data_IF_217981268264
#
_entry.id   IF_217981268264
#
_cell.length_a   1.000
_cell.length_b   1.000
_cell.length_c   1.000
_cell.angle_alpha   90.00
_cell.angle_beta   90.00
_cell.angle_gamma   90.00
#
_symmetry.space_group_name_H-M   'P 1'
#
loop_
_entity.id
_entity.type
_entity.pdbx_description
1 polymer ?
#
# COMPACT_ATOMS: atom_id res chain seq x y z
N UNK A 1 -85.16 76.42 -30.73
CA UNK A 1 -83.34 77.37 -30.49
C UNK A 1 -83.27 76.83 -29.58
N UNK A 2 -82.04 75.75 -30.27
CA UNK A 2 -80.88 74.60 -30.15
C UNK A 2 -79.82 75.97 -29.39
N UNK A 3 -79.48 75.72 -28.23
CA UNK A 3 -78.34 76.30 -27.21
C UNK A 3 -77.64 75.23 -27.44
N UNK A 4 -76.08 75.81 -28.09
CA UNK A 4 -74.85 75.49 -28.17
C UNK A 4 -74.52 75.12 -27.03
N UNK A 5 -73.47 74.00 -26.17
CA UNK A 5 -72.37 74.35 -25.09
C UNK A 5 -71.15 74.60 -25.43
N UNK A 6 -70.33 75.28 -24.87
CA UNK A 6 -69.12 75.89 -24.63
C UNK A 6 -68.87 74.48 -24.68
N UNK A 7 -67.22 74.23 -25.60
CA UNK A 7 -66.15 73.22 -25.67
C UNK A 7 -65.15 73.96 -24.71
N UNK A 8 -64.94 73.62 -23.66
CA UNK A 8 -63.92 74.36 -22.67
C UNK A 8 -62.58 73.79 -23.10
N UNK A 9 -61.28 74.65 -23.23
CA UNK A 9 -60.45 73.78 -23.68
C UNK A 9 -59.79 73.12 -22.62
N UNK A 10 -59.29 72.05 -23.11
CA UNK A 10 -58.00 71.17 -22.04
C UNK A 10 -57.05 72.11 -21.84
N UNK A 11 -56.54 72.32 -20.28
CA UNK A 11 -55.71 72.83 -19.70
C UNK A 11 -54.17 71.90 -20.01
N UNK A 12 -53.11 73.00 -21.15
CA UNK A 12 -52.24 72.31 -21.28
C UNK A 12 -51.42 71.93 -20.27
N UNK A 13 -51.11 72.96 -18.88
CA UNK A 13 -50.86 72.76 -17.43
C UNK A 13 -51.06 71.48 -17.08
N UNK A 14 -52.40 70.79 -17.02
CA UNK A 14 -52.26 69.34 -16.90
C UNK A 14 -51.65 68.39 -17.47
N UNK A 15 -51.21 68.45 -18.57
CA UNK A 15 -50.82 67.48 -19.60
C UNK A 15 -48.97 67.55 -19.20
N UNK A 16 -49.12 68.92 -18.68
CA UNK A 16 -46.94 69.20 -18.26
C UNK A 16 -46.93 68.70 -17.30
N UNK A 17 -47.68 69.01 -16.17
CA UNK A 17 -47.34 68.38 -14.54
C UNK A 17 -47.70 66.70 -14.43
N UNK A 18 -48.41 65.72 -15.23
CA UNK A 18 -48.54 64.80 -15.65
C UNK A 18 -47.17 63.68 -16.32
N UNK A 19 -47.10 64.31 -17.33
CA UNK A 19 -45.53 64.14 -17.78
C UNK A 19 -44.71 63.95 -16.67
N UNK A 20 -44.01 65.45 -16.69
CA UNK A 20 -42.97 65.49 -15.40
C UNK A 20 -43.41 64.18 -14.19
N UNK A 21 -44.58 64.32 -13.85
CA UNK A 21 -44.74 62.90 -12.16
C UNK A 21 -44.48 61.47 -13.13
N UNK A 22 -44.59 61.34 -14.37
CA UNK A 22 -44.58 60.27 -14.92
C UNK A 22 -42.99 59.87 -15.29
N UNK A 23 -42.03 61.25 -15.43
CA UNK A 23 -40.65 61.14 -15.82
C UNK A 23 -39.96 60.47 -14.37
N UNK A 24 -40.44 61.14 -13.04
CA UNK A 24 -40.22 61.07 -11.93
C UNK A 24 -40.29 59.95 -11.32
N UNK A 25 -41.93 59.43 -11.58
CA UNK A 25 -41.68 57.48 -11.17
C UNK A 25 -40.69 56.33 -12.13
N UNK A 26 -40.80 56.72 -13.33
CA UNK A 26 -39.68 56.42 -14.20
C UNK A 26 -38.20 56.06 -13.39
N UNK A 27 -37.67 57.29 -13.00
CA UNK A 27 -36.37 57.76 -12.55
C UNK A 27 -35.96 57.37 -11.30
N UNK A 28 -37.46 56.86 -10.27
CA UNK A 28 -37.35 56.62 -9.06
C UNK A 28 -37.21 54.99 -9.34
N UNK A 29 -38.08 54.36 -10.24
CA UNK A 29 -37.87 52.52 -10.51
C UNK A 29 -36.51 52.60 -10.95
N UNK A 30 -36.23 52.96 -11.91
CA UNK A 30 -34.90 52.78 -12.43
C UNK A 30 -33.63 53.08 -10.76
N UNK A 31 -33.61 53.96 -10.28
CA UNK A 31 -32.80 53.86 -8.79
C UNK A 31 -32.93 52.69 -8.16
N UNK A 32 -34.60 52.23 -7.53
CA UNK A 32 -34.84 51.20 -6.89
C UNK A 32 -34.33 49.84 -7.73
N UNK A 33 -34.40 49.77 -8.78
CA UNK A 33 -33.89 48.43 -9.48
C UNK A 33 -32.64 48.24 -9.86
N UNK A 34 -31.53 49.81 -9.90
CA UNK A 34 -30.07 49.85 -9.82
C UNK A 34 -29.68 49.27 -8.36
N UNK A 35 -30.53 49.56 -7.56
CA UNK A 35 -29.80 49.47 -6.26
C UNK A 35 -29.90 47.70 -5.75
N UNK A 36 -31.23 46.87 -6.23
CA UNK A 36 -31.33 46.00 -6.37
C UNK A 36 -30.37 45.40 -6.65
N UNK A 37 -30.02 45.40 -8.07
CA UNK A 37 -29.08 44.51 -9.15
C UNK A 37 -27.51 44.79 -8.42
N UNK A 38 -27.48 45.78 -7.98
CA UNK A 38 -26.27 46.12 -7.22
C UNK A 38 -25.73 45.56 -5.93
N UNK A 39 -27.13 45.60 -4.81
CA UNK A 39 -27.60 44.83 -3.81
C UNK A 39 -27.18 42.92 -4.08
N UNK A 40 -27.37 42.98 -5.10
CA UNK A 40 -27.51 41.24 -5.75
C UNK A 40 -26.28 41.09 -6.62
N UNK A 41 -25.61 41.73 -6.97
CA UNK A 41 -23.92 41.15 -7.04
C UNK A 41 -23.00 40.93 -5.90
N UNK A 42 -23.33 42.08 -4.85
CA UNK A 42 -22.80 42.16 -3.80
C UNK A 42 -22.86 40.86 -2.57
N UNK A 43 -24.29 40.43 -2.91
CA UNK A 43 -24.49 39.63 -2.03
C UNK A 43 -24.41 37.90 -2.51
N UNK A 44 -24.78 37.94 -3.93
CA UNK A 44 -24.65 36.02 -4.10
C UNK A 44 -23.06 35.92 -4.24
N UNK A 45 -22.06 36.76 -4.51
CA UNK A 45 -20.75 35.58 -4.43
C UNK A 45 -20.27 35.45 -2.68
N UNK A 46 -21.10 36.22 -1.66
CA UNK A 46 -20.65 35.83 -0.55
C UNK A 46 -21.13 34.98 -0.13
N UNK A 47 -22.45 34.70 -0.58
CA UNK A 47 -23.57 33.67 0.31
C UNK A 47 -22.62 32.37 -0.42
N UNK A 48 -22.54 32.67 -1.82
CA UNK A 48 -22.00 31.12 -2.01
C UNK A 48 -20.78 30.72 -1.91
N UNK A 49 -19.64 32.07 -1.59
CA UNK A 49 -18.75 31.48 -1.43
C UNK A 49 -19.02 30.78 0.40
N UNK A 50 -19.78 30.88 1.49
CA UNK A 50 -19.96 30.41 2.48
C UNK A 50 -20.65 29.39 2.40
N UNK A 51 -21.65 28.82 1.26
CA UNK A 51 -22.06 27.64 1.09
C UNK A 51 -20.80 26.89 0.42
N UNK A 52 -20.34 27.21 -0.44
CA UNK A 52 -19.13 26.16 -1.15
C UNK A 52 -18.71 25.69 0.21
N UNK A 53 -17.94 27.13 1.59
CA UNK A 53 -17.33 26.49 2.69
C UNK A 53 -17.71 25.44 3.58
N UNK A 54 -19.51 25.28 3.45
CA UNK A 54 -19.69 24.95 4.65
C UNK A 54 -20.17 23.44 3.92
N UNK A 55 -20.20 23.34 2.22
CA UNK A 55 -20.08 21.92 1.77
C UNK A 55 -18.67 20.88 1.96
N UNK A 56 -17.66 21.89 1.40
CA UNK A 56 -16.71 21.44 1.69
C UNK A 56 -16.23 21.12 3.72
N UNK A 57 -16.57 22.05 4.01
CA UNK A 57 -16.20 21.20 5.53
C UNK A 57 -17.14 20.18 6.14
N UNK A 58 -18.50 20.05 5.23
CA UNK A 58 -18.90 18.68 5.55
C UNK A 58 -18.21 17.67 5.08
N UNK A 59 -17.77 17.92 3.79
CA UNK A 59 -17.08 16.67 2.56
C UNK A 59 -15.98 16.37 3.43
N UNK A 60 -15.06 17.15 3.95
CA UNK A 60 -14.08 17.37 4.81
C UNK A 60 -14.31 15.82 6.53
N UNK A 61 -15.66 16.79 6.63
CA UNK A 61 -15.64 15.68 8.14
C UNK A 61 -16.40 14.22 7.80
N UNK A 62 -16.78 14.03 6.66
CA UNK A 62 -17.38 13.01 6.08
C UNK A 62 -16.00 11.97 6.02
N UNK A 63 -15.09 12.23 5.50
CA UNK A 63 -13.85 11.98 4.98
C UNK A 63 -13.34 11.42 5.59
N UNK A 64 -13.01 12.29 7.09
CA UNK A 64 -12.66 12.10 8.39
C UNK A 64 -13.21 10.83 9.15
N UNK A 65 -14.29 10.89 9.27
CA UNK A 65 -15.33 9.64 9.97
C UNK A 65 -15.17 8.38 8.72
N UNK A 66 -15.01 8.19 7.49
CA UNK A 66 -14.82 7.24 6.69
C UNK A 66 -13.63 6.64 6.81
N UNK A 67 -11.96 7.56 7.23
CA UNK A 67 -11.14 7.46 7.62
C UNK A 67 -10.71 6.35 8.79
N UNK A 68 -11.88 7.23 9.87
CA UNK A 68 -11.28 6.78 11.04
C UNK A 68 -12.35 5.24 11.05
N UNK A 69 -13.28 5.25 10.30
CA UNK A 69 -14.01 3.87 10.22
C UNK A 69 -13.30 2.71 9.66
N UNK A 70 -12.56 2.94 8.61
CA UNK A 70 -11.58 2.02 7.64
C UNK A 70 -10.28 1.59 9.01
N UNK A 71 -9.59 2.30 9.81
CA UNK A 71 -8.69 2.32 10.54
C UNK A 71 -8.97 1.22 11.68
N UNK A 72 -10.52 1.73 12.23
CA UNK A 72 -10.62 0.84 13.49
C UNK A 72 -11.13 -0.77 12.81
N UNK A 73 -11.44 -0.59 11.34
CA UNK A 73 -11.86 -2.07 10.95
C UNK A 73 -10.61 -2.89 10.84
N UNK A 74 -9.79 -2.17 10.65
CA UNK A 74 -7.99 -2.57 10.82
C UNK A 74 -7.27 -3.26 11.82
N UNK A 75 -7.65 -2.18 12.96
CA UNK A 75 -7.44 -3.04 14.10
C UNK A 75 -8.06 -3.64 14.95
N UNK A 76 -9.44 -3.89 14.40
CA UNK A 76 -10.67 -4.93 14.81
C UNK A 76 -10.19 -6.43 13.68
N UNK A 77 -9.72 -6.21 12.80
CA UNK A 77 -8.88 -7.77 12.25
C UNK A 77 -8.06 -7.70 12.54
N UNK A 78 -7.13 -7.28 13.25
CA UNK A 78 -5.80 -7.16 13.94
C UNK A 78 -5.82 -8.08 15.39
N UNK A 79 -6.73 -7.82 15.79
CA UNK A 79 -6.97 -8.00 17.09
C UNK A 79 -7.36 -9.81 17.16
N UNK A 80 -8.58 -9.79 15.87
CA UNK A 80 -8.92 -11.29 16.07
C UNK A 80 -7.96 -12.09 15.21
N UNK A 81 -7.29 -11.66 14.70
CA UNK A 81 -5.87 -12.74 13.76
C UNK A 81 -5.54 -13.53 14.80
N UNK A 82 -4.85 -11.91 15.87
CA UNK A 82 -3.92 -12.11 17.12
C UNK A 82 -5.12 -13.57 17.94
N UNK A 83 -5.56 -13.15 18.26
CA UNK A 83 -6.69 -14.09 19.14
C UNK A 83 -6.96 -15.45 18.27
N UNK A 84 -7.28 -15.21 17.11
CA UNK A 84 -7.43 -16.40 16.70
C UNK A 84 -5.96 -17.41 16.58
N UNK A 85 -4.83 -16.93 16.30
CA UNK A 85 -3.96 -17.90 16.86
C UNK A 85 -3.61 -18.38 17.47
N UNK A 86 -3.63 -17.27 18.99
CA UNK A 86 -3.50 -17.94 19.98
C UNK A 86 -4.46 -19.06 20.01
N UNK A 87 -5.56 -19.44 19.38
CA UNK A 87 -6.45 -20.39 20.17
C UNK A 87 -7.80 -20.17 20.48
N UNK A 88 -7.75 -18.89 20.69
CA UNK A 88 -9.01 -18.52 21.25
C UNK A 88 -10.43 -19.24 20.32
N UNK A 89 -11.23 -19.41 21.57
CA UNK A 89 -12.53 -20.21 20.74
C UNK A 89 -13.17 -18.93 19.95
N UNK A 90 -13.74 -19.05 19.05
CA UNK A 90 -14.62 -18.36 18.16
C UNK A 90 -15.70 -17.76 19.01
N UNK A 91 -16.34 -18.26 20.02
CA UNK A 91 -17.37 -17.68 20.72
C UNK A 91 -17.35 -16.10 21.67
N UNK A 92 -16.02 -16.73 22.49
CA UNK A 92 -15.05 -15.93 23.05
C UNK A 92 -14.46 -14.49 22.02
N UNK A 93 -14.11 -14.89 20.95
CA UNK A 93 -13.95 -13.91 19.88
C UNK A 93 -14.69 -12.94 19.30
N UNK A 94 -16.10 -13.61 19.57
CA UNK A 94 -17.28 -13.38 18.88
C UNK A 94 -17.75 -11.99 19.93
N UNK A 95 -18.04 -12.38 20.93
CA UNK A 95 -17.81 -11.97 22.47
C UNK A 95 -17.09 -10.69 22.48
N UNK A 96 -16.42 -10.84 22.72
CA UNK A 96 -15.22 -10.02 22.81
C UNK A 96 -15.51 -8.82 21.74
N UNK A 97 -15.89 -8.98 20.35
CA UNK A 97 -16.11 -8.44 19.16
C UNK A 97 -17.33 -7.27 20.06
N UNK A 98 -18.22 -8.10 20.39
CA UNK A 98 -19.98 -7.40 20.78
C UNK A 98 -19.49 -6.64 21.82
N UNK A 99 -18.84 -6.54 22.91
CA UNK A 99 -18.22 -6.71 24.09
C UNK A 99 -17.93 -4.81 23.94
N UNK A 100 -16.69 -4.95 22.33
CA UNK A 100 -16.44 -3.54 22.01
C UNK A 100 -16.95 -2.61 20.88
N UNK A 101 -17.00 -1.60 20.70
CA UNK A 101 -17.96 -1.14 20.31
C UNK A 101 -17.06 -1.00 18.38
N UNK A 102 -16.95 -2.27 17.84
CA UNK A 102 -16.17 -2.19 16.65
C UNK A 102 -17.23 -3.62 15.99
N UNK A 103 -17.95 -3.16 15.46
CA UNK A 103 -18.50 -4.18 14.58
C UNK A 103 -18.15 -4.51 13.42
N UNK A 104 -17.42 -6.01 13.64
CA UNK A 104 -17.21 -6.56 12.83
C UNK A 104 -17.76 -7.45 12.32
N UNK A 105 -18.20 -7.56 11.09
CA UNK A 105 -19.33 -8.24 10.42
C UNK A 105 -18.63 -9.92 10.44
N UNK A 106 -19.72 -11.12 11.26
CA UNK A 106 -19.09 -11.90 11.71
C UNK A 106 -18.58 -13.05 10.13
N UNK A 107 -18.88 -12.55 9.16
CA UNK A 107 -18.67 -13.14 7.87
C UNK A 107 -17.15 -12.82 7.73
N UNK A 108 -16.87 -11.85 8.01
CA UNK A 108 -14.97 -11.44 7.98
C UNK A 108 -14.03 -12.03 8.97
N UNK A 109 -14.66 -12.32 9.93
CA UNK A 109 -14.42 -13.17 10.99
C UNK A 109 -14.20 -14.79 10.64
N UNK A 110 -15.26 -15.47 9.98
CA UNK A 110 -15.00 -16.86 9.37
C UNK A 110 -13.77 -16.67 8.51
N UNK A 111 -14.22 -15.54 7.13
CA UNK A 111 -12.80 -15.79 6.44
C UNK A 111 -11.57 -15.47 6.91
N UNK A 112 -11.14 -14.35 8.01
CA UNK A 112 -9.86 -14.40 8.38
C UNK A 112 -9.51 -15.38 9.05
N UNK A 113 -10.29 -16.47 9.86
CA UNK A 113 -9.74 -17.75 10.41
C UNK A 113 -9.48 -18.94 9.64
N UNK A 114 -9.84 -18.90 8.30
CA UNK A 114 -9.56 -19.42 7.43
C UNK A 114 -8.26 -19.06 6.75
N UNK A 115 -8.43 -18.04 6.60
CA UNK A 115 -6.96 -16.87 6.05
C UNK A 115 -6.07 -17.81 7.16
N UNK A 116 -6.13 -17.21 8.04
CA UNK A 116 -4.99 -17.43 9.52
C UNK A 116 -4.61 -19.26 9.68
N UNK A 117 -5.51 -19.79 9.11
CA UNK A 117 -5.09 -21.56 9.36
C UNK A 117 -4.65 -22.07 7.94
N UNK A 118 -5.44 -21.16 6.86
CA UNK A 118 -4.32 -21.89 5.45
C UNK A 118 -2.53 -20.74 5.72
N UNK A 119 -2.64 -19.77 6.29
CA UNK A 119 -1.01 -19.41 6.50
C UNK A 119 -0.12 -20.04 7.34
N UNK A 120 -0.78 -20.77 8.12
CA UNK A 120 -0.37 -21.21 9.14
C UNK A 120 0.24 -22.61 8.56
N UNK A 121 -0.71 -23.56 7.86
CA UNK A 121 0.14 -24.41 7.08
C UNK A 121 0.82 -24.25 5.83
N UNK A 122 0.82 -22.84 5.10
CA UNK A 122 1.70 -22.44 4.70
C UNK A 122 2.95 -22.55 4.58
N UNK A 123 3.50 -21.41 6.49
CA UNK A 123 4.42 -21.38 6.60
C UNK A 123 4.85 -22.82 7.50
N UNK A 124 4.13 -23.64 7.85
CA UNK A 124 4.35 -25.21 8.35
C UNK A 124 4.96 -25.81 7.10
N UNK A 125 4.93 -25.51 5.75
CA UNK A 125 5.53 -26.48 5.31
C UNK A 125 6.36 -25.88 4.29
N UNK A 126 6.82 -24.59 4.12
CA UNK A 126 8.22 -23.53 4.46
C UNK A 126 9.02 -24.00 5.08
N UNK A 127 8.50 -23.56 6.38
CA UNK A 127 9.78 -24.52 7.48
C UNK A 127 10.48 -25.80 6.93
N UNK A 128 9.36 -26.85 6.61
CA UNK A 128 10.14 -28.47 6.53
C UNK A 128 10.71 -27.86 5.46
N UNK A 129 10.18 -27.15 4.57
CA UNK A 129 11.49 -27.31 3.25
C UNK A 129 13.00 -26.14 3.75
N UNK A 130 12.82 -25.44 4.28
CA UNK A 130 13.81 -24.74 4.94
C UNK A 130 15.17 -26.26 5.85
N UNK A 131 14.12 -26.66 6.33
CA UNK A 131 15.26 -27.47 6.98
C UNK A 131 15.97 -28.62 6.24
N UNK A 132 15.34 -29.52 5.33
CA UNK A 132 15.79 -29.88 4.56
C UNK A 132 16.90 -29.50 3.39
N UNK A 133 16.83 -27.99 2.39
CA UNK A 133 17.60 -27.50 2.52
C UNK A 133 19.12 -27.31 3.02
N UNK A 134 18.78 -27.23 4.37
CA UNK A 134 19.79 -26.53 5.60
C UNK A 134 20.61 -28.09 5.87
N UNK A 135 19.81 -29.84 6.20
CA UNK A 135 20.53 -30.86 5.47
C UNK A 135 21.01 -30.95 4.62
N UNK A 136 20.75 -30.37 2.85
CA UNK A 136 21.18 -31.03 2.04
C UNK A 136 22.69 -29.88 2.00
N UNK A 137 22.76 -28.55 2.47
CA UNK A 137 23.97 -27.74 1.99
C UNK A 137 25.15 -28.55 3.71
N UNK A 138 24.59 -28.81 4.45
CA UNK A 138 25.25 -29.91 5.56
C UNK A 138 26.29 -31.12 5.02
N UNK A 139 25.51 -31.89 4.17
CA UNK A 139 25.24 -32.59 3.42
C UNK A 139 26.90 -32.97 2.48
N UNK A 140 26.76 -31.34 1.50
CA UNK A 140 27.37 -31.31 0.50
C UNK A 140 28.88 -30.51 1.28
N UNK A 141 28.92 -30.04 2.17
CA UNK A 141 29.90 -29.52 2.94
C UNK A 141 30.68 -30.66 3.70
N UNK A 142 29.76 -31.81 4.18
CA UNK A 142 30.78 -33.25 4.86
C UNK A 142 31.29 -33.30 3.33
N UNK A 143 30.49 -33.77 1.79
CA UNK A 143 31.37 -34.39 0.67
C UNK A 143 32.21 -33.60 0.56
N UNK A 144 32.50 -32.34 0.11
CA UNK A 144 33.36 -31.77 -0.04
C UNK A 144 34.50 -32.07 0.78
N UNK A 145 34.40 -32.16 2.48
CA UNK A 145 35.52 -32.09 2.89
C UNK A 145 36.13 -33.71 2.93
N UNK A 146 35.18 -34.53 2.52
CA UNK A 146 35.83 -35.87 2.31
C UNK A 146 36.44 -35.64 0.90
N UNK A 147 35.74 -35.36 -0.08
CA UNK A 147 37.03 -35.66 -0.79
C UNK A 147 38.36 -34.94 -1.06
N UNK A 148 38.27 -33.62 -0.21
CA UNK A 148 39.39 -32.99 -0.07
C UNK A 148 40.30 -33.91 1.01
N UNK A 149 40.09 -34.81 1.90
CA UNK A 149 40.41 -35.76 2.50
C UNK A 149 41.40 -36.83 1.91
N UNK A 150 40.33 -37.15 0.79
CA UNK A 150 40.66 -38.42 0.02
C UNK A 150 42.01 -38.15 -0.98
N UNK A 151 41.83 -36.48 -1.67
CA UNK A 151 42.78 -35.83 -2.50
C UNK A 151 44.33 -36.07 -1.76
N UNK A 152 43.88 -35.06 -0.44
CA UNK A 152 45.13 -35.49 0.26
C UNK A 152 45.82 -36.63 0.72
N UNK A 153 45.10 -37.65 0.32
CA UNK A 153 45.22 -39.38 0.79
C UNK A 153 46.04 -39.66 -0.58
N UNK A 154 44.93 -39.42 -1.41
CA UNK A 154 45.81 -39.95 -2.85
C UNK A 154 47.17 -38.91 -3.61
N UNK A 155 47.60 -37.74 -2.70
CA UNK A 155 48.40 -37.15 -3.18
C UNK A 155 49.89 -37.50 -2.43
N UNK A 156 49.69 -38.40 -0.94
CA UNK A 156 50.50 -38.60 0.03
C UNK A 156 50.99 -40.50 -0.93
N UNK A 157 49.52 -40.75 -1.65
CA UNK A 157 50.18 -41.90 -1.98
C UNK A 157 50.89 -41.83 -3.20
N UNK A 158 50.56 -40.99 -3.86
CA UNK A 158 51.71 -40.56 -5.33
C UNK A 158 52.71 -40.38 -4.71
N UNK A 159 53.35 -39.24 -3.83
CA UNK A 159 54.78 -39.59 -3.15
C UNK A 159 55.39 -40.43 -2.40
N UNK A 160 54.82 -41.70 -1.81
CA UNK A 160 55.04 -42.26 -1.47
C UNK A 160 55.46 -43.81 -2.75
N UNK A 161 54.56 -43.56 -3.77
CA UNK A 161 55.17 -44.37 -5.00
C UNK A 161 56.11 -43.78 -6.13
N UNK A 162 56.16 -42.68 -6.21
CA UNK A 162 57.45 -41.67 -6.46
C UNK A 162 58.74 -41.83 -5.75
N UNK A 163 59.08 -42.11 -4.39
CA UNK A 163 59.65 -42.51 -3.56
C UNK A 163 60.29 -43.91 -4.21
N UNK A 164 59.33 -44.81 -4.06
CA UNK A 164 59.38 -46.27 -4.32
C UNK A 164 60.19 -46.09 -5.49
N UNK A 165 59.59 -45.57 -6.80
CA UNK A 165 60.29 -45.81 -8.40
C UNK A 165 61.82 -44.81 -8.22
N UNK A 166 62.11 -44.46 -7.16
CA UNK A 166 63.78 -43.51 -7.67
C UNK A 166 64.60 -44.35 -6.95
N UNK A 167 63.91 -45.00 -5.46
CA UNK A 167 65.04 -46.40 -5.06
C UNK A 167 65.45 -47.11 -5.79
N UNK A 168 64.05 -47.69 -6.82
CA UNK A 168 64.38 -48.76 -7.55
C UNK A 168 65.65 -48.50 -8.73
N UNK A 169 64.98 -47.21 -9.47
CA UNK A 169 66.11 -46.72 -10.19
C UNK A 169 67.55 -46.60 -9.78
N UNK A 170 67.97 -45.74 -8.66
CA UNK A 170 69.18 -46.04 -8.03
C UNK A 170 69.49 -47.57 -7.25
N UNK A 171 68.74 -48.59 -7.00
CA UNK A 171 69.26 -49.60 -7.45
C UNK A 171 69.44 -50.68 -8.33
N UNK A 172 69.13 -49.95 -9.48
CA UNK A 172 69.37 -50.73 -11.65
C UNK A 172 70.59 -50.10 -11.43
N UNK A 173 70.64 -48.33 -11.68
CA UNK A 173 71.95 -48.06 -11.59
C UNK A 173 72.77 -48.34 -10.85
N UNK A 174 73.13 -48.71 -9.81
CA UNK A 174 74.10 -49.27 -8.77
C UNK A 174 74.81 -50.70 -9.64
N UNK A 175 73.51 -51.55 -9.73
CA UNK A 175 74.05 -52.57 -10.70
C UNK A 175 74.55 -52.93 -11.89
N UNK A 176 73.86 -51.38 -12.85
CA UNK A 176 74.33 -51.19 -13.88
C UNK A 176 75.64 -50.93 -13.94
N UNK A 177 76.18 -50.12 -12.93
CA UNK A 177 77.96 -49.23 -12.29
C UNK A 177 78.58 -50.24 -11.95
N UNK A 178 78.43 -51.71 -11.36
CA UNK A 178 79.05 -52.66 -11.14
C UNK A 178 79.20 -53.16 -11.92
N UNK A 179 78.66 -53.79 -13.07
CA UNK A 179 78.68 -54.62 -14.42
C UNK A 179 79.60 -54.03 -14.83
N UNK A 180 79.95 -52.72 -15.19
CA UNK A 180 81.08 -51.54 -16.03
C UNK A 180 81.71 -52.16 -15.68
N UNK A 181 81.99 -51.77 -14.26
CA UNK A 181 83.79 -51.54 -13.54
C UNK A 181 83.85 -53.27 -13.60
N UNK A 182 83.24 -54.13 -13.73
CA UNK A 182 83.77 -55.26 -13.68
C UNK A 182 84.22 -55.73 -15.19
N UNK A 183 83.37 -55.40 -16.08
CA UNK A 183 83.95 -55.28 -17.64
C UNK A 183 85.42 -54.61 -17.76
N UNK A 184 85.44 -53.25 -17.25
CA UNK A 184 86.88 -52.60 -17.46
C UNK A 184 88.26 -53.37 -16.47
N UNK A 185 88.16 -54.23 -16.12
CA UNK A 185 88.95 -55.07 -14.96
C UNK A 185 89.55 -56.32 -15.30
N UNK A 186 88.58 -56.74 -16.64
CA UNK A 186 89.07 -57.96 -17.49
C UNK A 186 89.64 -57.10 -18.80
#
# INVERSE_FOLDING_TARGET
MALTAPVVPADEHTAQRTLVLRVLLLNVLFWVTGCIVIAGHLWLPRACAHLVAAISARRKVKSDEDDVVKERRRMSSEIVLTLADAGVSRDVIAYAISVTDYPLDIADIEVNIEQGATLKALNATMDAHHEVLDTQVRLERTQNKLLRELERKKARLDRVEAYYRTQLDVANLTIEMRQLQGQHRS
#
